data_IF_074239701925
#
_entry.id   IF_074239701925
#
_cell.length_a   1.000
_cell.length_b   1.000
_cell.length_c   1.000
_cell.angle_alpha   90.00
_cell.angle_beta   90.00
_cell.angle_gamma   90.00
#
_symmetry.space_group_name_H-M   'P 1'
#
loop_
_entity.id
_entity.type
_entity.pdbx_description
1 polymer ?
#
# COMPACT_ATOMS: atom_id res chain seq x y z
N UNK A 1 11.98 -9.49 0.66
CA UNK A 1 10.97 -10.25 1.13
C UNK A 1 10.35 -9.97 1.76
N UNK A 2 10.20 -8.95 2.57
CA UNK A 2 9.80 -8.24 3.73
C UNK A 2 7.72 -7.76 3.30
N UNK A 3 8.52 -6.92 1.87
CA UNK A 3 7.36 -6.30 1.55
C UNK A 3 6.04 -7.23 0.92
N UNK A 4 6.46 -8.52 1.40
CA UNK A 4 5.31 -9.56 0.67
C UNK A 4 5.12 -10.50 2.21
N UNK A 5 4.94 -9.81 3.64
CA UNK A 5 5.22 -10.76 4.64
C UNK A 5 3.92 -10.25 5.27
N UNK A 6 3.39 -11.52 5.76
CA UNK A 6 1.90 -11.02 6.49
C UNK A 6 2.07 -11.58 7.90
N UNK A 7 1.57 -11.28 8.97
CA UNK A 7 1.70 -11.74 10.17
C UNK A 7 0.64 -12.68 10.86
N UNK A 8 0.76 -13.35 10.61
CA UNK A 8 0.11 -14.68 10.76
C UNK A 8 0.12 -15.34 12.23
N UNK A 9 -1.58 -16.06 12.68
CA UNK A 9 -0.99 -16.72 14.51
C UNK A 9 -1.62 -18.13 14.00
N UNK A 10 -0.61 -18.85 14.98
CA UNK A 10 -0.47 -20.51 14.83
C UNK A 10 -0.62 -20.91 15.91
N UNK A 11 -1.45 -21.61 16.61
CA UNK A 11 -1.44 -21.84 18.05
C UNK A 11 -1.08 -20.83 19.36
N UNK A 12 -1.65 -20.12 19.17
CA UNK A 12 -2.07 -18.07 19.60
C UNK A 12 -0.36 -17.59 19.62
N UNK A 13 0.64 -17.98 18.56
CA UNK A 13 1.59 -17.05 18.74
C UNK A 13 1.99 -16.33 17.17
N UNK A 14 2.22 -15.25 17.34
CA UNK A 14 2.14 -14.59 15.60
C UNK A 14 3.52 -15.48 15.29
N UNK A 15 3.13 -15.13 14.17
CA UNK A 15 5.04 -15.55 13.27
C UNK A 15 4.58 -14.71 11.74
N UNK A 16 5.86 -14.69 10.83
CA UNK A 16 6.22 -14.35 9.87
C UNK A 16 5.82 -15.16 8.31
N UNK A 17 4.84 -14.80 7.79
CA UNK A 17 4.79 -15.58 6.47
C UNK A 17 4.95 -14.90 5.51
N UNK A 18 5.88 -15.52 4.67
CA UNK A 18 6.11 -14.77 4.14
C UNK A 18 5.74 -15.47 2.49
N UNK A 19 5.04 -14.43 1.78
CA UNK A 19 3.63 -14.62 0.71
C UNK A 19 4.96 -15.04 -0.58
N UNK A 20 4.13 -16.61 -1.44
CA UNK A 20 4.86 -16.35 -2.84
C UNK A 20 4.79 -15.11 -3.64
N UNK A 21 5.54 -14.73 -4.78
CA UNK A 21 5.05 -13.01 -5.36
C UNK A 21 3.67 -13.64 -6.18
N UNK A 22 3.06 -14.48 -6.41
CA UNK A 22 1.70 -14.69 -7.03
C UNK A 22 0.58 -14.08 -6.06
N UNK A 23 0.56 -14.63 -4.94
CA UNK A 23 0.00 -14.35 -3.89
C UNK A 23 0.00 -13.28 -3.29
N UNK A 24 1.26 -12.29 -3.60
CA UNK A 24 1.52 -11.00 -2.60
C UNK A 24 0.55 -9.70 -3.11
N UNK A 25 -0.40 -10.15 -4.16
CA UNK A 25 -1.46 -9.22 -4.39
C UNK A 25 -1.38 -7.92 -4.53
N UNK A 26 0.51 -7.54 -4.88
CA UNK A 26 0.36 -6.29 -5.05
C UNK A 26 0.05 -5.32 -6.09
N UNK A 27 -0.50 -4.22 -5.93
CA UNK A 27 -1.44 -3.42 -7.21
C UNK A 27 -0.44 -1.79 -6.90
N UNK A 28 -0.61 -1.45 -8.33
CA UNK A 28 -0.29 0.39 -7.91
C UNK A 28 -2.28 0.92 -8.71
N UNK A 29 -2.35 1.67 -7.53
CA UNK A 29 -3.66 2.29 -7.75
C UNK A 29 -3.64 3.64 -8.87
N UNK A 30 -4.25 3.70 -9.71
CA UNK A 30 -3.79 5.03 -10.39
C UNK A 30 -5.56 6.36 -10.43
N UNK A 31 -5.07 7.13 -9.59
CA UNK A 31 -6.38 8.42 -9.73
C UNK A 31 -5.79 9.69 -10.26
N UNK A 32 -6.99 10.30 -10.82
CA UNK A 32 -6.53 11.93 -11.34
C UNK A 32 -6.96 12.64 -10.45
N UNK A 33 -6.21 13.49 -9.57
CA UNK A 33 -6.71 14.40 -8.85
C UNK A 33 -5.85 16.32 -9.25
N UNK A 34 -7.14 17.17 -8.90
CA UNK A 34 -6.81 18.54 -8.95
C UNK A 34 -5.26 18.78 -7.92
N UNK A 35 -4.50 20.06 -8.65
CA UNK A 35 -3.62 20.73 -7.48
C UNK A 35 -3.83 20.91 -6.28
N UNK A 36 -5.31 21.11 -6.37
CA UNK A 36 -6.00 21.62 -4.97
C UNK A 36 -6.54 20.40 -4.02
N UNK A 37 -6.76 19.05 -4.74
CA UNK A 37 -6.53 17.80 -4.18
C UNK A 37 -5.93 17.13 -3.62
N UNK A 38 -4.64 17.33 -4.52
CA UNK A 38 -3.41 16.44 -4.16
C UNK A 38 -2.99 16.32 -2.42
N UNK A 39 -2.86 17.39 -2.02
CA UNK A 39 -2.43 17.77 -0.12
C UNK A 39 -3.71 17.02 0.59
N UNK A 40 -4.72 16.83 0.15
CA UNK A 40 -6.15 15.76 0.72
C UNK A 40 -5.45 14.52 0.50
N UNK A 41 -5.11 13.87 -1.02
CA UNK A 41 -5.15 13.06 -1.40
C UNK A 41 -3.90 12.04 -0.70
N UNK A 42 -3.23 12.85 -0.72
CA UNK A 42 -1.49 12.33 0.37
C UNK A 42 -1.93 12.17 1.75
N UNK A 43 -2.59 13.19 2.35
CA UNK A 43 -2.68 12.79 3.81
C UNK A 43 -3.72 11.61 4.13
N UNK A 44 -4.78 11.82 2.79
CA UNK A 44 -5.80 10.28 3.30
C UNK A 44 -5.28 9.19 2.99
N UNK A 45 -4.33 8.82 1.92
CA UNK A 45 -3.34 7.75 1.24
C UNK A 45 -2.36 7.55 2.84
N UNK A 46 -1.48 8.52 3.47
CA UNK A 46 -0.52 7.96 4.71
C UNK A 46 -1.18 7.77 5.78
N UNK A 47 -2.59 7.90 6.21
CA UNK A 47 -3.18 7.37 7.05
C UNK A 47 -3.98 6.13 6.90
N UNK A 48 -3.14 5.23 5.93
CA UNK A 48 -3.57 3.99 5.49
C UNK A 48 -3.18 3.22 7.26
N UNK A 49 -4.04 2.17 7.43
CA UNK A 49 -3.65 1.08 8.47
C UNK A 49 -3.82 0.03 7.59
N UNK A 50 -2.73 -0.74 7.59
CA UNK A 50 -2.34 -2.00 7.46
C UNK A 50 -2.84 -3.29 8.30
N UNK A 51 -3.85 -4.12 7.71
CA UNK A 51 -4.17 -5.23 8.57
C UNK A 51 -3.13 -6.41 8.14
N UNK A 52 -2.13 -5.93 9.21
CA UNK A 52 -0.80 -7.08 8.91
C UNK A 52 -1.22 -8.78 9.29
N UNK A 53 -2.54 -9.15 9.47
CA UNK A 53 -2.52 -10.54 9.47
C UNK A 53 -2.99 -11.22 7.99
N UNK A 54 -3.23 -10.22 7.43
CA UNK A 54 -4.33 -10.37 6.09
C UNK A 54 -3.19 -9.90 4.75
N UNK A 55 -2.45 -8.79 4.96
CA UNK A 55 -2.24 -7.35 3.59
C UNK A 55 -0.59 -7.25 4.30
N UNK A 56 0.08 -7.21 3.16
CA UNK A 56 1.40 -6.95 2.77
C UNK A 56 1.71 -5.78 2.91
N UNK A 57 2.52 -5.28 3.34
CA UNK A 57 3.09 -3.74 4.41
C UNK A 57 3.36 -3.16 3.12
N UNK A 58 2.92 -3.08 2.03
CA UNK A 58 3.11 -1.89 1.49
C UNK A 58 2.20 -2.05 0.53
N UNK A 59 1.78 -0.58 0.36
CA UNK A 59 0.95 -0.15 -0.80
C UNK A 59 1.24 1.18 -1.68
N UNK A 60 0.85 1.39 -2.65
CA UNK A 60 1.32 2.48 -3.93
C UNK A 60 -0.21 2.68 -4.40
N UNK A 61 -0.14 4.15 -4.63
CA UNK A 61 -0.71 4.85 -5.37
C UNK A 61 0.07 5.90 -6.14
N UNK A 62 0.07 6.33 -7.37
CA UNK A 62 0.05 7.07 -8.33
C UNK A 62 -0.98 8.21 -8.51
N UNK A 63 -0.71 9.29 -8.04
CA UNK A 63 -1.57 10.76 -8.25
C UNK A 63 -1.41 11.22 -9.73
N UNK A 64 -2.16 11.24 -10.69
CA UNK A 64 -1.90 12.05 -11.89
C UNK A 64 -2.81 13.30 -11.40
N UNK A 65 -1.49 14.44 -11.45
CA UNK A 65 -2.45 15.77 -11.46
C UNK A 65 -2.49 16.61 -12.42
N UNK A 66 -1.63 15.73 -13.88
CA UNK A 66 -1.78 16.30 -15.32
C UNK A 66 -1.06 15.36 -15.88
N UNK A 67 -1.08 15.73 -17.31
CA UNK A 67 -0.38 14.47 -18.30
C UNK A 67 1.23 14.25 -18.01
N UNK A 68 1.69 15.63 -17.48
CA UNK A 68 3.27 15.25 -17.35
C UNK A 68 3.32 15.67 -15.97
N UNK A 69 2.45 15.57 -14.85
CA UNK A 69 2.42 15.83 -13.74
C UNK A 69 2.26 14.62 -12.79
N UNK A 70 3.23 13.65 -12.14
CA UNK A 70 2.29 12.46 -11.09
C UNK A 70 3.48 12.64 -9.90
N UNK A 71 2.61 12.01 -8.48
CA UNK A 71 2.75 11.97 -7.72
C UNK A 71 2.97 10.24 -7.37
N UNK A 72 3.88 9.58 -7.10
CA UNK A 72 3.96 8.64 -6.38
C UNK A 72 3.72 8.25 -4.87
N UNK A 73 2.68 7.90 -4.18
CA UNK A 73 3.24 7.43 -2.89
C UNK A 73 3.07 6.16 -2.43
N UNK A 74 4.29 5.70 -1.84
CA UNK A 74 4.68 4.32 -0.90
C UNK A 74 3.74 4.74 0.26
N UNK A 75 3.18 3.78 0.98
CA UNK A 75 3.11 3.42 2.43
C UNK A 75 3.57 2.28 2.78
N UNK A 76 3.88 2.13 3.87
CA UNK A 76 5.21 0.81 4.08
C UNK A 76 4.83 0.65 5.80
#
# INVERSE_FOLDING_TARGET
EVLRTVFAVADGQPYQRILPVEEAGFDLSVAEVSAEELAGAVAEAARYAFDLAEEIPVRARLLSVGPDEHVLMLVV
#
